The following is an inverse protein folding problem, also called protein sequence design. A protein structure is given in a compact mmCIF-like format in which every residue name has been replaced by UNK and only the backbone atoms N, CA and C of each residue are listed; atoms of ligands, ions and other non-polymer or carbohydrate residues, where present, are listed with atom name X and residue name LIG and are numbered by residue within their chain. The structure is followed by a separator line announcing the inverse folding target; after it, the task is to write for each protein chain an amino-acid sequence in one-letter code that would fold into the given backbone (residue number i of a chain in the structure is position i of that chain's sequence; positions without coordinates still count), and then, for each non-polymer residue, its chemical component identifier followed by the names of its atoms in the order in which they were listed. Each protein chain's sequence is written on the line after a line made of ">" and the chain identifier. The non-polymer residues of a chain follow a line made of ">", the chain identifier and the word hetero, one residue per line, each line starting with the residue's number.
data_IF_936141357289
#
_entry.id   IF_936141357289
#
_cell.length_a   1.000
_cell.length_b   1.000
_cell.length_c   1.000
_cell.angle_alpha   90.00
_cell.angle_beta   90.00
_cell.angle_gamma   90.00
#
_symmetry.space_group_name_H-M   'P 1'
#
loop_
_entity.id
_entity.type
_entity.pdbx_description
1 polymer ?
#
# COMPACT_ATOMS: atom_id res chain seq x y z
N UNK A 1 11.40 18.23 14.97
CA UNK A 1 10.46 17.28 16.35
C UNK A 1 9.45 16.36 14.93
N UNK A 2 9.52 15.19 14.54
CA UNK A 2 8.62 14.46 13.01
C UNK A 2 7.42 14.66 13.88
N UNK A 3 6.06 15.31 13.13
CA UNK A 3 4.92 15.06 12.86
C UNK A 3 4.44 13.96 12.75
N UNK A 4 4.54 12.73 13.28
CA UNK A 4 3.81 11.77 13.00
C UNK A 4 2.52 11.37 12.45
N UNK A 5 1.47 12.29 12.87
CA UNK A 5 0.10 12.51 12.35
C UNK A 5 0.40 13.23 11.21
N UNK A 6 0.79 14.10 10.74
CA UNK A 6 0.83 14.44 9.46
C UNK A 6 1.25 13.47 8.49
N UNK A 7 2.17 12.60 8.76
CA UNK A 7 2.55 11.70 8.06
C UNK A 7 1.69 10.39 7.68
N UNK A 8 0.80 10.20 8.93
CA UNK A 8 -0.07 9.19 8.37
C UNK A 8 -1.18 9.88 7.76
N UNK A 9 -1.48 11.14 8.15
CA UNK A 9 -2.72 11.66 7.01
C UNK A 9 -2.15 11.57 5.55
N UNK A 10 -1.20 11.85 5.38
CA UNK A 10 -0.34 11.84 4.03
C UNK A 10 -0.40 10.62 3.62
N UNK A 11 -0.14 9.51 4.18
CA UNK A 11 -0.09 7.71 3.69
C UNK A 11 -1.21 7.61 3.71
N UNK A 12 -2.61 8.19 4.46
CA UNK A 12 -3.79 7.78 4.10
C UNK A 12 -4.16 8.35 2.86
N UNK A 13 -4.08 9.45 2.06
CA UNK A 13 -3.99 9.92 1.09
C UNK A 13 -3.42 9.16 0.15
N UNK A 14 -2.41 9.18 -0.16
CA UNK A 14 -1.70 8.09 -0.58
C UNK A 14 -1.99 6.43 -0.93
N UNK A 15 -2.59 5.71 -0.07
CA UNK A 15 -3.44 4.63 -0.16
C UNK A 15 -4.80 4.88 -0.55
N UNK A 16 -5.17 5.61 -0.27
CA UNK A 16 -6.39 5.92 -1.11
C UNK A 16 -6.32 6.52 -2.90
N UNK A 17 -5.44 7.00 -3.03
CA UNK A 17 -5.14 7.18 -4.43
C UNK A 17 -4.46 5.90 -5.12
N UNK A 18 -3.86 5.03 -4.15
CA UNK A 18 -3.10 3.32 -4.90
C UNK A 18 -4.85 2.45 -4.77
N UNK A 19 -5.10 2.06 -3.89
CA UNK A 19 -7.06 2.19 -3.91
C UNK A 19 -7.44 2.47 -5.16
N UNK A 20 -7.83 3.49 -5.72
CA UNK A 20 -8.22 4.20 -6.84
C UNK A 20 -7.61 3.67 -7.97
N UNK A 21 -6.34 3.95 -7.69
CA UNK A 21 -5.51 3.17 -9.25
C UNK A 21 -5.88 1.52 -9.61
N UNK A 22 -5.63 0.90 -8.34
CA UNK A 22 -6.20 -0.44 -8.16
C UNK A 22 -7.23 -1.14 -8.81
N UNK A 23 -8.42 -0.51 -8.45
CA UNK A 23 -9.43 -0.58 -8.52
C UNK A 23 -10.00 -0.13 -10.33
N UNK A 24 -9.60 0.59 -10.58
CA UNK A 24 -9.43 1.28 -11.87
C UNK A 24 -8.96 0.54 -13.11
N UNK A 25 -7.85 -0.24 -12.62
CA UNK A 25 -6.99 -0.47 -13.48
C UNK A 25 -6.90 -2.44 -13.58
N UNK A 26 -7.50 -2.87 -12.46
CA UNK A 26 -7.88 -4.13 -12.74
C UNK A 26 -9.25 -4.43 -12.76
N UNK A 27 -9.49 -3.57 -12.13
CA UNK A 27 -11.19 -4.23 -11.63
C UNK A 27 -12.18 -3.29 -12.16
N UNK A 28 -11.62 -2.31 -13.51
CA UNK A 28 -12.61 -2.01 -14.32
C UNK A 28 -13.46 -0.82 -14.00
N UNK A 29 -12.81 -0.11 -12.32
CA UNK A 29 -13.72 0.57 -11.50
C UNK A 29 -14.85 -0.09 -10.79
N UNK A 30 -14.76 -1.04 -10.78
CA UNK A 30 -16.02 -1.59 -9.72
C UNK A 30 -15.20 -1.77 -8.07
N UNK A 31 -15.89 -1.60 -7.69
CA UNK A 31 -15.66 -1.63 -5.78
C UNK A 31 -15.15 -3.10 -5.67
N UNK A 32 -14.18 -3.18 -4.99
CA UNK A 32 -13.21 -4.26 -4.43
C UNK A 32 -12.87 -4.18 -3.04
N UNK A 33 -13.86 -5.39 -2.37
CA UNK A 33 -13.83 -5.42 -0.74
C UNK A 33 -12.15 -5.85 -0.27
N UNK A 34 -11.50 -5.92 -1.19
CA UNK A 34 -10.17 -7.04 -0.90
C UNK A 34 -9.05 -6.14 -1.06
N UNK A 35 -9.52 -4.55 -1.78
CA UNK A 35 -8.26 -3.67 -2.26
C UNK A 35 -8.56 -2.66 -1.02
N UNK A 36 -9.43 -2.56 -0.36
CA UNK A 36 -9.86 -1.69 0.86
C UNK A 36 -9.25 -2.42 1.96
N UNK A 37 -9.20 -3.54 2.26
CA UNK A 37 -9.07 -4.47 3.36
C UNK A 37 -7.44 -4.66 2.90
N UNK A 38 -6.68 -4.68 1.91
CA UNK A 38 -4.65 -4.61 1.53
C UNK A 38 -4.81 -2.54 1.86
N UNK A 39 -5.70 -1.81 1.65
CA UNK A 39 -5.10 -0.67 2.18
C UNK A 39 -5.45 -0.44 3.66
N UNK A 40 -6.18 -0.84 4.36
CA UNK A 40 -6.59 -0.50 5.89
C UNK A 40 -5.47 -1.76 6.55
N UNK A 41 -4.67 -2.69 5.87
CA UNK A 41 -3.95 -3.30 6.76
C UNK A 41 -2.73 -2.84 6.36
N UNK A 42 -2.07 -2.15 5.45
CA UNK A 42 -1.19 -1.75 5.22
C UNK A 42 -0.86 -0.55 5.80
N UNK A 43 -1.87 0.35 6.18
CA UNK A 43 -2.12 1.71 6.56
C UNK A 43 -1.59 1.07 8.12
N UNK A 44 -2.09 0.70 9.01
CA UNK A 44 -2.17 -0.35 10.01
C UNK A 44 -0.53 -0.66 10.57
N UNK A 45 -0.68 -1.47 9.44
CA UNK A 45 1.03 -1.97 9.56
C UNK A 45 1.94 -1.08 9.78
N UNK A 46 2.19 0.32 8.23
CA UNK A 46 3.25 1.01 8.32
C UNK A 46 3.14 2.27 10.06
N UNK A 47 1.72 1.73 10.17
CA UNK A 47 1.35 2.76 11.54
C UNK A 47 2.00 2.05 12.76
N UNK A 48 1.83 0.71 13.10
CA UNK A 48 2.34 -0.12 13.89
C UNK A 48 3.81 -0.24 14.22
N UNK A 49 4.68 -0.37 12.79
CA UNK A 49 5.91 -0.12 11.93
C UNK A 49 6.95 0.91 12.44
N UNK A 50 6.08 2.29 12.32
CA UNK A 50 6.33 3.59 12.33
C UNK A 50 7.40 3.57 11.30
N UNK A 51 6.68 2.90 10.37
CA UNK A 51 7.34 3.10 8.54
C UNK A 51 8.68 1.95 8.54
N UNK A 52 9.39 1.64 9.55
CA UNK A 52 10.49 0.44 9.78
C UNK A 52 10.26 -0.98 8.98
N UNK A 53 9.68 -1.18 7.94
CA UNK A 53 9.34 -1.96 6.72
C UNK A 53 10.26 -2.11 5.70
N UNK A 54 9.83 -3.43 5.20
CA UNK A 54 10.36 -3.55 3.97
C UNK A 54 9.02 -3.82 2.88
N UNK A 55 9.57 -3.84 1.82
CA UNK A 55 8.84 -4.01 0.43
C UNK A 55 8.42 -5.48 1.14
N UNK A 56 9.22 -6.52 1.04
CA UNK A 56 8.79 -7.53 1.22
C UNK A 56 8.05 -7.66 1.98
N UNK A 57 7.80 -7.47 3.13
CA UNK A 57 6.96 -7.67 4.27
C UNK A 57 5.51 -6.64 4.15
N UNK A 58 5.26 -5.89 2.94
CA UNK A 58 3.92 -5.77 2.51
C UNK A 58 3.60 -6.64 1.20
N UNK A 59 4.46 -6.83 0.88
CA UNK A 59 4.37 -8.40 -0.16
C UNK A 59 3.65 -9.90 0.47
N UNK A 60 3.98 -9.82 2.03
CA UNK A 60 4.11 -10.98 2.77
C UNK A 60 2.72 -10.32 3.32
N UNK A 61 1.59 -9.60 3.45
CA UNK A 61 0.72 -9.15 3.99
C UNK A 61 -0.62 -9.95 3.80
N UNK A 62 -1.06 -10.84 4.88
CA UNK A 62 -2.16 -11.26 4.43
C UNK A 62 -3.17 -11.08 3.67
N UNK A 63 -4.03 -9.97 3.75
CA UNK A 63 -4.41 -9.06 2.71
C UNK A 63 -4.11 -8.82 1.37
N UNK A 64 -2.53 -8.67 1.26
CA UNK A 64 -1.96 -8.70 -0.32
C UNK A 64 -2.06 -9.63 -0.96
N UNK A 65 -1.75 -10.95 0.11
CA UNK A 65 -2.08 -12.35 -0.58
C UNK A 65 -3.03 -12.43 -1.52
N UNK A 66 -4.35 -12.72 -0.27
CA UNK A 66 -5.60 -12.57 -0.46
C UNK A 66 -6.12 -11.66 -1.95
N UNK A 67 -5.71 -10.40 -2.19
CA UNK A 67 -5.74 -9.46 -3.48
C UNK A 67 -5.29 -9.93 -4.25
N UNK A 68 -3.91 -10.96 -4.26
CA UNK A 68 -3.15 -11.12 -5.50
C UNK A 68 -3.88 -11.94 -6.02
N UNK A 69 -4.33 -13.03 -4.99
CA UNK A 69 -5.00 -14.26 -5.32
C UNK A 69 -6.28 -14.07 -5.84
N UNK A 70 -7.17 -12.98 -5.60
CA UNK A 70 -7.94 -12.27 -6.17
C UNK A 70 -8.03 -11.78 -7.84
N UNK A 71 -6.92 -11.19 -8.26
CA UNK A 71 -6.16 -10.20 -9.12
C UNK A 71 -6.23 -11.12 -10.26
N UNK A 72 -7.18 -10.95 -11.11
CA UNK A 72 -6.94 -11.71 -12.97
C UNK A 72 -5.42 -11.73 -12.91
N UNK A 73 -5.21 -13.04 -13.77
CA UNK A 73 -3.87 -13.34 -13.87
C UNK A 73 -2.99 -12.30 -14.80
N UNK A 74 -4.00 -12.15 -15.66
CA UNK A 74 -3.55 -10.80 -16.24
C UNK A 74 -3.16 -9.75 -16.01
N UNK A 75 -3.34 -9.32 -14.81
CA UNK A 75 -3.02 -8.01 -13.94
C UNK A 75 -2.21 -8.23 -12.42
N UNK A 76 -1.85 -9.69 -12.31
CA UNK A 76 -1.10 -9.90 -11.45
C UNK A 76 0.34 -8.83 -10.94
N UNK A 77 0.80 -8.67 -12.45
CA UNK A 77 2.06 -7.90 -12.31
C UNK A 77 2.15 -6.98 -12.41
N UNK A 78 0.88 -6.22 -13.21
CA UNK A 78 0.64 -4.73 -12.79
C UNK A 78 0.25 -4.41 -11.12
N UNK A 79 -0.37 -5.73 -10.11
CA UNK A 79 -0.58 -5.42 -8.77
C UNK A 79 0.90 -5.23 -8.36
N UNK A 80 1.66 -6.54 -8.07
CA UNK A 80 2.86 -5.94 -7.75
C UNK A 80 3.65 -5.26 -8.37
N UNK A 81 3.59 -4.53 -9.79
CA UNK A 81 4.56 -3.22 -9.62
C UNK A 81 4.18 -1.99 -9.06
N UNK A 82 2.35 -2.10 -8.92
CA UNK A 82 1.99 -0.86 -8.42
C UNK A 82 2.28 -0.71 -6.73
N UNK A 83 2.34 -1.65 -6.23
CA UNK A 83 2.88 -2.12 -4.55
C UNK A 83 4.17 -1.82 -4.55
N UNK A 84 5.24 -2.09 -5.38
CA UNK A 84 6.35 -1.88 -5.30
C UNK A 84 7.02 -0.69 -5.68
N UNK A 85 6.53 0.38 -6.23
CA UNK A 85 6.08 1.51 -6.77
C UNK A 85 5.67 2.52 -5.48
N UNK A 86 4.82 2.09 -4.98
CA UNK A 86 4.07 2.64 -3.97
C UNK A 86 5.24 2.55 -2.51
N UNK A 87 5.95 1.64 -2.46
CA UNK A 87 6.75 1.26 -1.30
C UNK A 87 8.02 2.11 -1.56
N UNK A 88 8.81 2.15 -2.67
CA UNK A 88 9.95 2.97 -3.19
C UNK A 88 9.61 4.68 -3.42
N UNK A 89 8.23 4.67 -3.88
CA UNK A 89 7.92 6.14 -3.78
C UNK A 89 7.51 6.94 -2.58
N UNK A 90 6.92 6.02 -1.48
CA UNK A 90 6.75 6.60 -0.80
C UNK A 90 6.86 6.25 0.57
N UNK A 91 6.74 5.35 1.05
CA UNK A 91 7.40 4.44 2.52
C UNK A 91 8.81 4.74 2.44
N UNK A 92 9.47 4.40 1.77
CA UNK A 92 10.78 4.15 1.41
C UNK A 92 11.47 5.64 2.03
N UNK A 93 11.08 6.68 1.54
CA UNK A 93 11.86 7.94 1.38
C UNK A 93 10.90 8.42 2.62
N UNK A 94 9.83 8.26 3.17
CA UNK A 94 9.00 8.23 4.29
C UNK A 94 10.38 7.61 5.86
N UNK A 95 10.44 6.49 5.74
CA UNK A 95 11.17 5.93 6.66
C UNK A 95 12.91 6.88 6.91
N UNK A 96 13.39 7.09 5.16
CA UNK A 96 14.49 7.64 5.85
C UNK A 96 14.61 8.83 6.26
N UNK A 97 13.52 9.92 6.13
CA UNK A 97 13.16 10.68 6.46
C UNK A 97 13.36 10.94 8.36
N UNK A 98 12.86 10.18 8.82
CA UNK A 98 12.41 9.56 10.33
C UNK A 98 13.51 8.57 10.75
N UNK A 99 14.87 8.72 10.36
CA UNK A 99 16.33 8.06 10.31
C UNK A 99 17.35 8.89 10.71
N UNK A 100 16.63 10.27 10.05
CA UNK A 100 17.27 11.72 10.17
C UNK A 100 17.23 12.56 11.64
#
# INVERSE_FOLDING_TARGET
>A
MINYEELYDNLEDFISNLEIRLTKNIFDGEFQQKVKSFGSELFNFCKHKQFDIESADILALPSFVELFNHTPKTSQGYLSTSVERFYTDIIEPTKSELKV
#
